data_IF_829583812731
#
_entry.id   IF_829583812731
#
_cell.length_a   1.000
_cell.length_b   1.000
_cell.length_c   1.000
_cell.angle_alpha   90.00
_cell.angle_beta   90.00
_cell.angle_gamma   90.00
#
_symmetry.space_group_name_H-M   'P 1'
#
loop_
_entity.id
_entity.type
_entity.pdbx_description
1 polymer ?
#
# COMPACT_ATOMS: atom_id res chain seq x y z
N UNK A 1 9.30 -22.65 -9.98
CA UNK A 1 8.80 -22.45 -9.40
C UNK A 1 8.26 -21.47 -9.55
N UNK A 2 8.20 -21.43 -9.53
CA UNK A 2 7.54 -20.31 -8.82
C UNK A 2 7.74 -19.31 -9.57
N UNK A 3 6.94 -18.95 -8.93
CA UNK A 3 6.39 -18.13 -9.57
C UNK A 3 6.42 -16.83 -8.60
N UNK A 4 6.84 -16.51 -8.06
CA UNK A 4 7.05 -15.45 -7.89
C UNK A 4 5.22 -14.62 -7.32
N UNK A 5 4.64 -15.24 -7.48
CA UNK A 5 3.34 -15.05 -6.73
C UNK A 5 3.16 -13.60 -5.17
N UNK A 6 3.14 -12.48 -5.42
CA UNK A 6 3.29 -11.69 -4.00
C UNK A 6 2.10 -12.21 -3.50
N UNK A 7 2.33 -12.21 -2.26
CA UNK A 7 1.35 -12.70 -1.01
C UNK A 7 0.83 -11.33 -0.38
N UNK A 8 -0.64 -10.90 0.17
CA UNK A 8 -0.95 -9.46 0.97
C UNK A 8 0.23 -9.40 1.85
N UNK A 9 0.94 -10.61 2.73
CA UNK A 9 1.80 -10.36 3.65
C UNK A 9 3.03 -9.82 2.99
N UNK A 10 3.35 -10.46 1.97
CA UNK A 10 4.34 -9.86 1.42
C UNK A 10 4.41 -8.08 0.93
N UNK A 11 2.79 -8.00 0.12
CA UNK A 11 2.88 -6.80 -0.16
C UNK A 11 2.95 -5.70 0.83
N UNK A 12 2.16 -6.31 2.37
CA UNK A 12 1.91 -5.16 3.25
C UNK A 12 3.71 -5.17 3.91
N UNK A 13 4.42 -5.49 3.89
CA UNK A 13 6.04 -5.87 4.42
C UNK A 13 6.80 -4.81 3.79
N UNK A 14 6.48 -4.61 2.12
CA UNK A 14 7.11 -4.39 1.29
C UNK A 14 6.68 -2.50 1.54
N UNK A 15 5.53 -2.37 1.54
CA UNK A 15 5.32 -0.98 1.72
C UNK A 15 5.50 -0.56 3.28
N UNK A 16 5.35 -1.48 4.27
CA UNK A 16 5.82 -0.71 5.69
C UNK A 16 7.61 -0.33 5.82
N UNK A 17 8.09 -1.40 4.87
CA UNK A 17 9.41 -1.60 4.81
C UNK A 17 9.97 0.40 4.42
N UNK A 18 9.18 0.82 3.31
CA UNK A 18 9.60 2.12 3.00
C UNK A 18 8.57 3.16 3.17
N UNK A 19 7.43 2.47 4.13
CA UNK A 19 6.70 4.02 4.41
C UNK A 19 6.79 3.74 5.68
N UNK A 20 6.13 4.74 6.63
CA UNK A 20 5.65 4.60 8.45
C UNK A 20 4.12 4.64 8.07
N UNK A 21 3.90 3.39 8.81
CA UNK A 21 2.20 3.28 9.04
C UNK A 21 2.23 3.05 9.84
N UNK A 22 1.17 4.04 10.36
CA UNK A 22 0.31 3.57 11.86
C UNK A 22 -0.60 2.37 11.66
N UNK A 23 -1.12 1.85 10.68
CA UNK A 23 -2.19 0.85 10.53
C UNK A 23 -2.15 0.72 8.76
N UNK A 24 -2.31 -0.59 8.66
CA UNK A 24 -2.05 -1.34 7.23
C UNK A 24 -3.33 -2.28 7.54
N UNK A 25 -3.87 -2.85 6.38
CA UNK A 25 -4.35 -3.52 5.90
C UNK A 25 -4.41 -4.29 4.64
N UNK A 26 -3.90 -5.18 4.18
CA UNK A 26 -3.76 -5.63 2.52
C UNK A 26 -4.54 -7.14 2.42
N UNK A 27 -5.34 -7.13 1.30
CA UNK A 27 -6.22 -8.24 1.26
C UNK A 27 -5.94 -8.76 -0.28
N UNK A 28 -6.53 -9.75 -0.70
CA UNK A 28 -6.12 -10.04 -2.13
C UNK A 28 -6.31 -11.90 -2.49
N UNK A 29 -6.45 -12.05 -3.38
CA UNK A 29 -6.65 -13.08 -3.98
C UNK A 29 -5.09 -14.01 -4.84
N UNK A 30 -4.40 -13.22 -4.98
CA UNK A 30 -3.19 -13.13 -5.71
C UNK A 30 -3.24 -12.83 -6.99
N UNK A 31 -3.86 -12.25 -7.19
CA UNK A 31 -3.88 -11.26 -8.76
C UNK A 31 -4.71 -10.47 -8.84
N UNK A 32 -5.55 -9.76 -7.64
CA UNK A 32 -5.65 -8.36 -7.32
C UNK A 32 -5.73 -8.23 -5.76
N UNK A 33 -4.89 -7.13 -5.35
CA UNK A 33 -4.76 -6.80 -4.13
C UNK A 33 -5.27 -5.54 -3.44
N UNK A 34 -5.86 -5.29 -2.26
CA UNK A 34 -6.46 -4.21 -2.04
C UNK A 34 -5.76 -3.61 -0.55
N UNK A 35 -6.04 -2.57 -0.33
CA UNK A 35 -5.01 -2.05 0.68
C UNK A 35 -5.44 -1.08 1.11
N UNK A 36 -5.15 -1.42 2.94
CA UNK A 36 -5.86 0.73 3.63
C UNK A 36 -4.45 0.33 4.24
N UNK A 37 -4.25 1.65 3.82
CA UNK A 37 -2.85 2.58 4.44
C UNK A 37 -2.88 3.38 5.45
N UNK A 38 -2.77 3.50 6.52
CA UNK A 38 -3.12 4.84 7.30
C UNK A 38 -1.42 5.26 7.89
N UNK A 39 -1.25 6.76 7.32
CA UNK A 39 0.23 7.21 7.64
C UNK A 39 -0.01 8.55 7.91
N UNK A 40 0.65 9.31 8.60
CA UNK A 40 1.41 10.62 8.78
C UNK A 40 1.86 11.15 7.64
N UNK A 41 2.56 10.41 7.03
CA UNK A 41 3.34 10.32 5.97
C UNK A 41 1.96 11.62 4.98
N UNK A 42 1.26 11.12 4.70
CA UNK A 42 0.12 11.40 3.82
C UNK A 42 -0.80 12.84 4.00
N UNK A 43 -0.38 13.19 5.36
CA UNK A 43 -0.94 14.60 5.98
C UNK A 43 -0.49 15.93 4.94
N UNK A 44 -1.21 16.58 4.43
CA UNK A 44 -1.36 17.60 3.83
C UNK A 44 -1.18 17.10 2.03
N UNK A 45 -0.92 16.17 1.94
CA UNK A 45 -0.65 15.37 -0.18
C UNK A 45 -2.28 15.24 0.17
N UNK A 46 -2.53 15.45 -1.47
CA UNK A 46 -3.36 15.00 -2.33
C UNK A 46 -2.93 13.79 -2.65
N UNK A 47 -4.42 13.14 -2.93
CA UNK A 47 -4.81 11.66 -2.95
C UNK A 47 -3.44 11.21 -4.48
N UNK A 48 -3.02 11.60 -5.47
CA UNK A 48 -2.57 11.13 -6.42
C UNK A 48 -1.13 11.25 -5.67
N UNK A 49 -0.71 12.53 -4.74
CA UNK A 49 0.80 12.16 -3.86
C UNK A 49 0.75 11.27 -3.15
N UNK A 50 -0.08 10.59 -2.45
CA UNK A 50 -0.47 9.55 -1.41
C UNK A 50 -0.21 8.11 -1.85
N UNK A 51 -0.42 8.35 -3.34
CA UNK A 51 -0.33 6.68 -4.03
C UNK A 51 1.40 6.58 -4.72
N UNK A 52 2.09 7.94 -4.88
CA UNK A 52 2.94 8.23 -5.41
C UNK A 52 3.81 7.33 -4.09
N UNK A 53 3.33 7.71 -2.84
CA UNK A 53 4.41 7.68 -2.09
C UNK A 53 4.37 6.02 -1.63
N UNK A 54 3.31 5.45 -2.13
CA UNK A 54 2.90 4.42 -1.98
C UNK A 54 4.13 3.22 -2.58
N UNK A 55 3.38 3.92 -4.46
CA UNK A 55 4.36 3.23 -5.47
C UNK A 55 6.15 3.27 -5.03
N UNK A 56 6.57 4.47 -4.02
CA UNK A 56 7.57 4.66 -4.22
C UNK A 56 8.22 3.36 -3.14
N UNK A 57 7.21 3.52 -2.26
CA UNK A 57 7.49 2.28 -0.71
C UNK A 57 7.95 0.70 -1.78
N UNK A 58 7.17 0.60 -2.74
CA UNK A 58 6.93 -0.66 -3.21
C UNK A 58 8.06 -0.83 -4.68
N UNK A 59 8.63 0.61 -4.94
CA UNK A 59 9.73 0.65 -6.05
C UNK A 59 10.08 -0.56 -6.50
N UNK A 60 10.26 -1.60 -7.29
CA UNK A 60 10.45 -2.93 -8.40
C UNK A 60 10.33 -4.09 -7.71
N UNK A 61 8.90 -3.94 -6.56
CA UNK A 61 9.10 -5.53 -6.29
C UNK A 61 8.15 -5.72 -6.88
N UNK A 62 6.88 -5.00 -7.09
CA UNK A 62 5.62 -4.97 -7.69
C UNK A 62 5.49 -4.10 -9.43
N UNK A 63 6.09 -4.95 -10.32
CA UNK A 63 6.34 -3.72 -11.16
C UNK A 63 4.83 -4.60 -12.33
N UNK A 64 4.66 -5.61 -12.52
CA UNK A 64 3.32 -5.85 -13.28
C UNK A 64 2.11 -5.87 -12.10
N UNK A 65 2.40 -6.44 -11.05
CA UNK A 65 1.08 -6.33 -10.25
C UNK A 65 0.80 -4.69 -9.76
N UNK A 66 1.45 -3.92 -10.06
CA UNK A 66 1.15 -2.84 -9.74
C UNK A 66 -0.18 -2.36 -9.84
N UNK A 67 -0.66 -2.77 -11.21
CA UNK A 67 -1.94 -2.52 -11.63
C UNK A 67 -2.81 -3.17 -10.94
N UNK A 68 -3.01 -4.05 -10.13
CA UNK A 68 -3.71 -4.84 -9.50
C UNK A 68 -4.13 -4.71 -8.01
N UNK A 69 -3.19 -3.76 -7.88
CA UNK A 69 -3.29 -3.05 -6.47
C UNK A 69 -4.35 -1.50 -6.51
N UNK A 70 -5.34 -2.06 -5.24
CA UNK A 70 -6.34 -0.52 -5.19
C UNK A 70 -5.80 -0.34 -3.93
N UNK A 71 -6.03 0.98 -3.71
CA UNK A 71 -5.57 1.15 -2.56
C UNK A 71 -6.64 2.59 -1.81
N UNK A 72 -6.54 2.51 -0.34
CA UNK A 72 -7.14 3.73 0.17
C UNK A 72 -6.67 3.88 1.40
N UNK A 73 -5.71 5.50 1.15
CA UNK A 73 -4.76 6.19 1.60
C UNK A 73 -5.64 7.14 2.99
N UNK A 74 -5.15 6.77 3.86
CA UNK A 74 -5.77 8.01 4.99
C UNK A 74 -4.74 8.34 5.83
N UNK A 75 -5.00 9.45 6.52
CA UNK A 75 -3.87 9.68 7.44
C UNK A 75 -4.70 9.63 8.87
N UNK A 76 -3.99 9.63 9.88
CA UNK A 76 -4.43 8.91 10.98
C UNK A 76 -5.65 10.15 11.44
N UNK A 77 -5.79 10.66 11.57
CA UNK A 77 -7.03 11.58 11.66
C UNK A 77 -7.94 11.10 10.52
N UNK A 78 -8.13 10.95 9.47
CA UNK A 78 -8.90 10.53 8.55
C UNK A 78 -9.60 9.41 9.09
N UNK A 79 -8.74 8.31 9.15
CA UNK A 79 -8.84 7.20 9.80
C UNK A 79 -9.62 7.12 11.33
N UNK A 80 -9.38 8.06 12.35
CA UNK A 80 -9.80 8.35 13.34
C UNK A 80 -11.32 8.80 13.41
N UNK A 81 -11.71 9.67 12.22
CA UNK A 81 -13.25 10.01 11.90
C UNK A 81 -13.95 9.23 11.78
N UNK A 82 -13.93 7.88 10.99
CA UNK A 82 -14.90 6.96 10.31
C UNK A 82 -15.29 6.82 11.78
#
# INVERSE_FOLDING_TARGET
>A
MSDSIVSPADLEKYITDGLQCDHIEVDGDGRHFQALIVSPQFEGKRLIQRHQLVYKALGDRMREEIHALSMKTLTPDEHNTN
#
